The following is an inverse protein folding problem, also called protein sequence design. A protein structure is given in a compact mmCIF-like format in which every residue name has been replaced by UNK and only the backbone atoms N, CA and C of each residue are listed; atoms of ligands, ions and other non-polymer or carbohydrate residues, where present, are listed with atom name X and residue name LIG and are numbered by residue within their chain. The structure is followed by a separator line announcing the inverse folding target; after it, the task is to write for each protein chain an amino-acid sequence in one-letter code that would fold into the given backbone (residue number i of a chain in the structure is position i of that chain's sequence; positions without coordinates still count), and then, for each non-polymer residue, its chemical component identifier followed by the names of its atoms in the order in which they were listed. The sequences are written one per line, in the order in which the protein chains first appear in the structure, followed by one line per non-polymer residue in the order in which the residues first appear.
data_IF_907682798316
#
_entry.id   IF_907682798316
#
_cell.length_a   1.000
_cell.length_b   1.000
_cell.length_c   1.000
_cell.angle_alpha   90.00
_cell.angle_beta   90.00
_cell.angle_gamma   90.00
#
_symmetry.space_group_name_H-M   'P 1'
#
loop_
_entity.id
_entity.type
_entity.pdbx_description
1 polymer ?
#
# COMPACT_ATOMS: atom_id res chain seq x y z
N UNK A 1 -43.78 31.37 57.24
CA UNK A 1 -43.90 29.95 57.25
C UNK A 1 -43.72 29.63 55.68
N UNK A 2 -43.77 28.44 54.48
CA UNK A 2 -42.44 27.03 54.77
C UNK A 2 -41.47 27.95 53.92
N UNK A 3 -39.92 27.64 53.88
CA UNK A 3 -38.90 26.25 54.05
C UNK A 3 -38.84 25.43 53.03
N UNK A 4 -37.80 25.45 53.05
CA UNK A 4 -36.91 24.42 52.25
C UNK A 4 -37.43 23.32 50.70
N UNK A 5 -36.30 23.29 49.88
CA UNK A 5 -35.26 22.56 49.64
C UNK A 5 -34.70 22.51 48.44
N UNK A 6 -33.56 23.32 48.59
CA UNK A 6 -32.72 23.16 46.89
C UNK A 6 -32.09 21.11 47.14
N UNK A 7 -32.72 20.31 46.33
CA UNK A 7 -32.29 19.41 46.19
C UNK A 7 -31.07 19.64 45.11
N UNK A 8 -29.42 19.60 46.19
CA UNK A 8 -28.25 19.26 45.54
C UNK A 8 -28.32 17.91 45.09
N UNK A 9 -27.67 17.63 43.57
CA UNK A 9 -27.42 16.61 43.40
C UNK A 9 -25.76 16.51 43.23
N UNK A 10 -25.49 15.71 44.09
CA UNK A 10 -24.20 15.66 44.31
C UNK A 10 -23.93 13.95 43.79
N UNK A 11 -23.45 13.55 42.54
CA UNK A 11 -23.50 12.30 41.65
C UNK A 11 -21.52 12.74 41.60
N UNK A 12 -20.73 12.20 42.52
CA UNK A 12 -19.53 11.93 42.08
C UNK A 12 -19.02 10.70 40.82
N UNK A 13 -18.71 11.04 40.28
CA UNK A 13 -17.69 10.03 39.07
C UNK A 13 -16.32 10.09 39.47
N UNK A 14 -15.43 9.07 39.45
CA UNK A 14 -14.49 9.06 40.03
C UNK A 14 -13.68 7.94 38.87
N UNK A 15 -13.18 9.02 37.42
CA UNK A 15 -12.33 8.07 36.20
C UNK A 15 -11.22 8.22 36.74
N UNK A 16 -10.60 7.12 36.93
CA UNK A 16 -9.40 6.58 36.41
C UNK A 16 -8.32 7.44 36.10
N UNK A 17 -7.00 8.44 36.11
CA UNK A 17 -6.26 8.37 35.26
C UNK A 17 -4.92 7.25 35.15
N UNK A 18 -5.46 6.97 33.77
CA UNK A 18 -4.66 5.93 33.64
C UNK A 18 -3.39 6.76 32.44
N UNK A 19 -1.74 6.60 33.04
CA UNK A 19 -0.99 6.91 32.94
C UNK A 19 -0.42 5.66 31.61
N UNK A 20 -0.77 6.35 30.58
CA UNK A 20 0.38 5.43 29.42
C UNK A 20 1.46 6.13 29.45
N UNK A 21 2.79 4.76 29.90
CA UNK A 21 3.60 4.85 29.80
C UNK A 21 4.46 4.71 28.18
N UNK A 22 5.29 5.61 27.85
CA UNK A 22 5.90 6.06 26.46
C UNK A 22 7.02 4.33 26.68
N UNK A 23 6.99 3.74 25.83
CA UNK A 23 7.81 2.71 26.00
C UNK A 23 8.96 3.83 24.70
N UNK A 24 10.12 3.54 25.57
CA UNK A 24 10.77 4.10 24.74
C UNK A 24 11.30 3.21 23.62
N UNK A 25 11.62 2.82 22.54
CA UNK A 25 12.08 1.76 22.09
C UNK A 25 13.04 2.51 20.89
N UNK A 26 14.25 2.61 21.41
CA UNK A 26 15.57 3.28 21.52
C UNK A 26 16.84 2.49 22.68
N UNK A 27 17.08 0.90 21.62
CA UNK A 27 18.23 0.53 21.53
C UNK A 27 18.44 -0.04 20.41
N UNK A 28 19.16 0.95 19.65
CA UNK A 28 19.56 0.28 17.83
C UNK A 28 20.84 -0.65 18.44
N UNK A 29 20.56 -1.93 17.49
CA UNK A 29 21.08 -2.87 17.26
C UNK A 29 21.85 -2.88 16.42
N UNK A 30 23.50 -3.32 16.78
CA UNK A 30 24.71 -2.73 15.64
C UNK A 30 24.27 -3.70 14.44
N UNK A 31 23.50 -3.59 13.57
CA UNK A 31 23.81 -4.50 12.94
C UNK A 31 25.06 -4.03 11.94
N UNK A 32 25.46 -3.66 11.64
CA UNK A 32 27.15 -2.97 11.08
C UNK A 32 27.99 -3.97 10.87
N UNK A 33 27.91 -5.11 10.61
CA UNK A 33 29.06 -6.00 10.28
C UNK A 33 28.40 -7.29 9.01
N UNK A 34 26.91 -7.12 8.94
CA UNK A 34 26.48 -8.01 7.38
C UNK A 34 26.10 -7.50 6.67
N UNK A 35 26.75 -6.77 5.85
CA UNK A 35 27.14 -5.74 5.19
C UNK A 35 28.13 -5.95 4.31
N UNK A 36 29.28 -6.23 4.93
CA UNK A 36 31.15 -6.24 4.30
C UNK A 36 31.32 -7.85 3.26
N UNK A 37 30.64 -8.94 3.63
CA UNK A 37 30.95 -9.89 3.40
C UNK A 37 29.41 -10.50 2.02
N UNK A 38 29.28 -9.99 1.24
CA UNK A 38 28.73 -10.47 0.00
C UNK A 38 29.19 -9.61 -1.14
N UNK A 39 30.63 -9.58 -1.04
CA UNK A 39 31.33 -8.72 -2.55
C UNK A 39 31.96 -10.12 -3.42
N UNK A 40 31.69 -11.16 -3.16
CA UNK A 40 32.13 -12.55 -3.88
C UNK A 40 31.08 -13.45 -3.93
N UNK A 41 29.89 -13.52 -4.95
CA UNK A 41 29.42 -14.46 -5.18
C UNK A 41 28.75 -13.98 -7.05
N UNK A 42 28.77 -14.40 -8.08
CA UNK A 42 28.84 -14.50 -9.36
C UNK A 42 27.04 -14.68 -9.17
N UNK A 43 26.49 -13.46 -8.12
CA UNK A 43 24.94 -13.54 -8.62
C UNK A 43 24.83 -12.26 -8.97
N UNK A 44 23.78 -11.93 -10.43
CA UNK A 44 23.62 -11.29 -11.06
C UNK A 44 22.19 -10.66 -10.29
N UNK A 45 22.25 -9.43 -9.38
CA UNK A 45 21.73 -8.85 -8.75
C UNK A 45 20.41 -7.96 -9.78
N UNK A 46 19.33 -8.74 -9.72
CA UNK A 46 18.06 -7.99 -10.62
C UNK A 46 17.88 -7.11 -9.70
N UNK A 47 18.07 -5.73 -10.02
CA UNK A 47 17.20 -5.15 -8.98
C UNK A 47 15.64 -5.01 -9.07
N UNK A 48 15.06 -5.33 -7.76
CA UNK A 48 13.51 -5.56 -7.93
C UNK A 48 13.03 -4.86 -8.65
N UNK A 49 13.00 -3.63 -9.15
CA UNK A 49 12.71 -2.21 -10.15
C UNK A 49 12.22 -3.20 -11.30
N UNK A 50 12.83 -4.22 -11.54
CA UNK A 50 12.45 -4.49 -13.26
C UNK A 50 11.40 -5.80 -13.05
N UNK A 51 10.46 -5.72 -13.79
CA UNK A 51 10.14 -7.24 -14.16
C UNK A 51 10.16 -7.73 -15.63
N UNK A 52 10.70 -9.42 -15.61
CA UNK A 52 11.09 -9.85 -16.64
C UNK A 52 10.07 -11.18 -16.60
N UNK A 53 10.06 -11.61 -18.07
CA UNK A 53 9.01 -12.53 -18.45
C UNK A 53 7.57 -12.33 -18.04
N UNK A 54 7.43 -10.96 -18.09
CA UNK A 54 5.87 -10.45 -18.00
C UNK A 54 4.85 -11.03 -18.60
N UNK A 55 3.96 -11.60 -18.89
CA UNK A 55 2.40 -11.46 -19.10
C UNK A 55 1.75 -10.28 -19.20
N UNK A 56 1.50 -10.05 -20.63
CA UNK A 56 0.53 -8.51 -20.27
C UNK A 56 -1.14 -9.59 -21.27
N UNK A 57 -2.05 -8.71 -20.13
CA UNK A 57 -3.25 -8.43 -20.67
C UNK A 57 -4.02 -7.21 -20.65
N UNK A 58 -5.01 -6.71 -21.69
CA UNK A 58 -5.30 -5.67 -21.62
C UNK A 58 -6.69 -5.71 -20.93
N UNK A 59 -7.28 -4.25 -20.11
CA UNK A 59 -8.55 -3.94 -19.71
C UNK A 59 -8.85 -2.65 -19.63
N UNK A 60 -10.10 -2.20 -19.93
CA UNK A 60 -10.46 -0.92 -20.06
C UNK A 60 -10.26 -0.09 -18.92
N UNK A 61 -9.87 0.84 -18.37
CA UNK A 61 -9.95 1.79 -17.71
C UNK A 61 -11.04 2.75 -17.64
N UNK A 62 -11.45 2.87 -18.62
CA UNK A 62 -12.58 3.49 -18.63
C UNK A 62 -14.44 3.04 -18.60
N UNK A 63 -14.53 2.42 -17.58
CA UNK A 63 -16.05 1.40 -17.52
C UNK A 63 -16.38 2.42 -16.40
N UNK A 64 -15.86 3.42 -15.73
CA UNK A 64 -16.78 4.36 -15.38
C UNK A 64 -16.72 3.49 -13.50
N UNK A 65 -15.50 2.83 -13.42
CA UNK A 65 -15.28 2.42 -11.81
C UNK A 65 -13.75 3.08 -11.49
N UNK A 66 -13.61 3.16 -10.20
CA UNK A 66 -12.48 3.72 -9.23
C UNK A 66 -11.28 2.59 -9.43
N UNK A 67 -10.09 2.71 -9.85
CA UNK A 67 -9.02 1.90 -9.91
C UNK A 67 -8.41 1.84 -8.69
N UNK A 68 -7.41 0.72 -8.09
CA UNK A 68 -6.83 0.74 -7.01
C UNK A 68 -6.24 1.63 -6.45
N UNK A 69 -5.16 2.55 -6.97
CA UNK A 69 -4.70 3.73 -6.69
C UNK A 69 -5.72 5.12 -6.71
N UNK A 70 -7.12 5.08 -6.87
CA UNK A 70 -7.44 6.14 -6.87
C UNK A 70 -7.98 7.14 -8.25
N UNK A 71 -9.52 7.43 -8.32
CA UNK A 71 -9.76 8.21 -9.20
C UNK A 71 -10.30 7.41 -10.41
N UNK A 72 -10.83 8.12 -11.29
CA UNK A 72 -11.05 7.62 -12.62
C UNK A 72 -10.65 8.10 -13.72
N UNK A 73 -9.70 7.29 -14.70
CA UNK A 73 -9.50 7.41 -15.69
C UNK A 73 -10.13 7.11 -17.29
N UNK A 74 -9.61 7.71 -18.27
CA UNK A 74 -9.97 7.65 -19.01
C UNK A 74 -8.85 6.96 -20.56
N UNK A 75 -9.34 6.91 -21.05
CA UNK A 75 -8.37 5.93 -22.34
C UNK A 75 -7.56 7.33 -23.55
N UNK A 76 -7.05 8.35 -22.58
CA UNK A 76 -6.37 9.10 -23.38
C UNK A 76 -4.81 8.74 -23.38
N UNK A 77 -4.46 7.84 -22.60
CA UNK A 77 -2.86 7.41 -21.94
C UNK A 77 -2.73 6.04 -21.63
N UNK A 78 -1.81 5.35 -21.72
CA UNK A 78 -1.25 4.65 -21.60
C UNK A 78 -1.67 4.42 -19.82
N UNK A 79 -2.10 3.32 -19.94
CA UNK A 79 -2.05 3.10 -18.32
C UNK A 79 -2.06 1.53 -17.74
N UNK A 80 -1.32 1.29 -17.10
CA UNK A 80 -1.23 -0.10 -16.59
C UNK A 80 -1.82 -0.69 -15.14
N UNK A 81 -2.27 -1.61 -14.68
CA UNK A 81 -2.62 -2.46 -13.45
C UNK A 81 -1.20 -3.19 -13.38
N UNK A 82 -1.05 -3.38 -11.65
CA UNK A 82 0.10 -4.27 -11.18
C UNK A 82 -0.37 -5.73 -10.64
N UNK A 83 -0.01 -6.64 -10.85
CA UNK A 83 -0.47 -7.98 -9.93
C UNK A 83 -0.24 -7.23 -8.44
N UNK A 84 -1.07 -7.71 -7.47
CA UNK A 84 -0.67 -7.76 -6.01
C UNK A 84 0.43 -7.23 -5.30
N UNK A 85 1.47 -8.33 -6.10
CA UNK A 85 2.86 -8.30 -5.18
C UNK A 85 3.96 -7.59 -6.21
N UNK A 86 3.13 -6.88 -7.21
CA UNK A 86 4.26 -5.68 -7.87
C UNK A 86 3.95 -4.47 -7.64
N UNK A 87 2.13 -4.48 -6.99
CA UNK A 87 1.84 -3.08 -6.92
C UNK A 87 2.35 -2.88 -5.05
N UNK A 88 2.32 -3.58 -4.25
CA UNK A 88 2.90 -3.34 -3.10
C UNK A 88 2.45 -2.49 -2.33
N UNK A 89 1.03 -2.70 -2.34
CA UNK A 89 0.20 -1.96 -1.22
C UNK A 89 -0.12 -0.29 -2.10
N UNK A 90 -0.19 -0.20 -3.24
CA UNK A 90 0.07 1.26 -4.02
C UNK A 90 1.09 1.84 -3.78
N UNK A 91 2.54 1.19 -3.37
CA UNK A 91 3.98 1.98 -3.03
C UNK A 91 3.95 2.69 -4.42
N UNK A 92 3.76 1.76 -5.60
CA UNK A 92 4.21 2.53 -7.18
C UNK A 92 2.65 3.42 -8.29
N UNK A 93 1.70 3.51 -7.02
CA UNK A 93 1.15 4.43 -7.65
C UNK A 93 1.28 6.11 -8.33
N UNK A 94 1.05 6.06 -9.66
CA UNK A 94 1.26 7.64 -10.32
C UNK A 94 2.68 7.29 -11.17
N UNK A 95 3.72 6.22 -10.63
CA UNK A 95 4.66 5.90 -11.30
C UNK A 95 4.69 5.34 -12.22
N UNK A 96 5.81 5.97 -13.47
CA UNK A 96 5.88 5.64 -14.68
C UNK A 96 6.69 4.78 -15.37
N UNK A 97 6.20 3.62 -15.80
CA UNK A 97 7.05 2.49 -15.94
C UNK A 97 7.44 2.12 -17.47
N UNK A 98 8.46 1.61 -17.91
CA UNK A 98 8.61 1.40 -19.36
C UNK A 98 8.28 0.13 -19.57
N UNK A 99 7.52 0.01 -20.82
CA UNK A 99 6.70 -1.71 -21.12
C UNK A 99 7.70 -1.92 -22.34
N UNK A 100 8.23 -3.22 -22.58
CA UNK A 100 9.33 -3.92 -23.67
C UNK A 100 8.36 -4.89 -23.99
N UNK A 101 8.45 -4.87 -25.18
CA UNK A 101 7.83 -6.23 -25.79
C UNK A 101 7.56 -6.27 -27.24
N UNK A 102 8.39 -7.67 -27.57
CA UNK A 102 9.12 -7.86 -29.14
C UNK A 102 9.79 -6.73 -30.06
N UNK A 103 10.38 -6.66 -28.86
CA UNK A 103 11.69 -4.98 -28.94
C UNK A 103 11.04 -3.47 -29.09
N UNK A 104 9.68 -3.67 -29.44
CA UNK A 104 9.00 -2.04 -29.00
C UNK A 104 8.83 -1.89 -27.78
N UNK A 105 8.97 -0.23 -27.55
CA UNK A 105 9.17 0.07 -25.82
C UNK A 105 8.35 1.42 -25.98
N UNK A 106 7.55 1.03 -24.72
CA UNK A 106 5.85 2.73 -24.54
C UNK A 106 6.40 2.85 -22.52
N UNK A 107 6.24 3.88 -22.52
CA UNK A 107 5.95 4.33 -21.10
C UNK A 107 4.57 4.54 -21.12
N UNK A 108 4.03 3.35 -19.84
CA UNK A 108 3.14 3.93 -19.19
C UNK A 108 2.84 3.97 -17.55
N UNK A 109 1.93 4.62 -16.88
CA UNK A 109 1.37 5.44 -15.81
C UNK A 109 0.77 3.76 -14.92
N UNK A 110 0.99 3.86 -13.64
CA UNK A 110 0.68 2.68 -12.84
C UNK A 110 -0.95 3.41 -12.02
N UNK A 111 -1.61 2.82 -12.73
CA UNK A 111 -3.09 3.33 -11.90
C UNK A 111 -4.13 2.57 -11.43
N UNK A 112 -3.76 1.05 -11.44
CA UNK A 112 -4.85 -0.04 -10.33
C UNK A 112 -3.68 -1.03 -10.45
N UNK A 113 -4.06 -2.23 -9.73
CA UNK A 113 -4.05 -3.59 -9.01
C UNK A 113 -4.92 -4.39 -9.93
N UNK A 114 -4.29 -5.49 -9.98
CA UNK A 114 -5.25 -6.81 -10.62
C UNK A 114 -5.07 -7.42 -9.67
N UNK A 115 -6.04 -7.61 -8.70
CA UNK A 115 -6.26 -8.62 -7.78
C UNK A 115 -6.76 -9.98 -8.51
N UNK A 116 -6.16 -10.85 -8.81
CA UNK A 116 -6.75 -12.20 -8.76
C UNK A 116 -7.99 -13.10 -7.57
N UNK A 117 -8.80 -11.88 -7.64
CA UNK A 117 -10.13 -12.73 -7.52
C UNK A 117 -10.18 -13.76 -7.69
N UNK A 118 -9.77 -14.67 -6.68
CA UNK A 118 -10.96 -16.31 -7.13
C UNK A 118 -12.39 -16.11 -6.71
N UNK A 119 -12.64 -15.25 -7.82
CA UNK A 119 -13.96 -15.77 -7.92
C UNK A 119 -14.35 -17.35 -7.73
N UNK A 120 -14.83 -17.58 -6.82
CA UNK A 120 -15.37 -18.77 -6.16
C UNK A 120 -16.47 -19.01 -7.15
N UNK A 121 -16.19 -19.48 -8.58
CA UNK A 121 -17.34 -20.59 -8.85
C UNK A 121 -18.05 -20.69 -8.27
N UNK A 122 -18.95 -20.20 -8.11
CA UNK A 122 -19.83 -21.36 -7.53
C UNK A 122 -21.11 -21.10 -8.10
N UNK A 123 -21.67 -22.47 -8.61
CA UNK A 123 -23.30 -22.65 -9.24
C UNK A 123 -22.87 -22.97 -10.42
#
# INVERSE_FOLDING_TARGET
MRAVSALLSLLSLPALLAEVATAAHGRAGNHRRLAEVVESSNHTLIKRDQFTNARYTYYNVQDGLQVACGGFYVNTGWTVALTTLQWDGGSHCGEKITISWQGKTTTATIVDEVSYELESVTG
#
